data_IF_235806320514
#
_entry.id   IF_235806320514
#
_cell.length_a   1.000
_cell.length_b   1.000
_cell.length_c   1.000
_cell.angle_alpha   90.00
_cell.angle_beta   90.00
_cell.angle_gamma   90.00
#
_symmetry.space_group_name_H-M   'P 1'
#
loop_
_entity.id
_entity.type
_entity.pdbx_description
1 polymer ?
#
# COMPACT_ATOMS: atom_id res chain seq x y z
N UNK A 1 -42.29 3.18 19.99
CA UNK A 1 -43.13 3.75 18.38
C UNK A 1 -43.47 5.30 18.74
N UNK A 2 -43.79 5.72 20.09
CA UNK A 2 -44.14 6.93 20.04
C UNK A 2 -42.70 8.47 19.40
N UNK A 3 -41.80 8.08 20.24
CA UNK A 3 -40.48 8.68 20.04
C UNK A 3 -39.89 9.05 18.23
N UNK A 4 -39.74 7.70 17.68
CA UNK A 4 -39.81 7.58 16.51
C UNK A 4 -40.69 8.86 15.39
N UNK A 5 -42.18 8.42 15.41
CA UNK A 5 -43.42 8.93 15.24
C UNK A 5 -42.91 10.57 15.59
N UNK A 6 -42.89 11.19 16.63
CA UNK A 6 -42.94 12.02 17.13
C UNK A 6 -41.82 13.00 16.25
N UNK A 7 -40.93 12.46 16.33
CA UNK A 7 -39.70 13.31 15.75
C UNK A 7 -38.13 12.08 15.59
N UNK A 8 -38.58 11.48 13.99
CA UNK A 8 -37.84 10.49 13.30
C UNK A 8 -36.12 11.12 13.13
N UNK A 9 -36.42 12.65 12.95
CA UNK A 9 -34.55 12.97 12.94
C UNK A 9 -33.64 12.84 14.31
N UNK A 10 -34.60 13.63 15.20
CA UNK A 10 -34.20 13.27 16.53
C UNK A 10 -34.00 11.91 16.80
N UNK A 11 -35.27 10.98 16.73
CA UNK A 11 -34.43 9.52 17.12
C UNK A 11 -33.46 8.78 16.43
N UNK A 12 -33.70 8.89 15.13
CA UNK A 12 -32.02 8.26 14.07
C UNK A 12 -31.17 9.12 14.29
N UNK A 13 -30.93 10.34 15.09
CA UNK A 13 -29.44 10.98 15.46
C UNK A 13 -29.32 10.39 16.92
N UNK A 14 -30.32 10.15 17.54
CA UNK A 14 -29.76 9.61 19.09
C UNK A 14 -29.16 8.07 18.72
N UNK A 15 -29.50 7.61 18.24
CA UNK A 15 -28.96 6.29 17.38
C UNK A 15 -27.87 6.08 16.76
N UNK A 16 -27.49 7.02 16.26
CA UNK A 16 -26.15 7.63 15.21
C UNK A 16 -25.04 8.31 15.49
N UNK A 17 -25.87 9.46 16.63
CA UNK A 17 -24.57 10.11 17.24
C UNK A 17 -24.07 9.84 18.06
N UNK A 18 -24.80 8.38 18.81
CA UNK A 18 -24.23 8.23 20.20
C UNK A 18 -23.07 7.51 20.10
N UNK A 19 -22.05 8.48 20.44
CA UNK A 19 -20.75 7.80 20.43
C UNK A 19 -20.26 6.63 20.98
N UNK A 20 -20.17 5.11 19.95
CA UNK A 20 -19.55 4.04 20.63
C UNK A 20 -18.38 4.27 21.17
N UNK A 21 -18.44 4.58 22.30
CA UNK A 21 -16.75 4.57 23.30
C UNK A 21 -16.69 2.88 23.90
N UNK A 22 -17.12 2.01 22.72
CA UNK A 22 -16.92 0.50 23.18
C UNK A 22 -15.46 0.28 22.71
N UNK A 23 -14.53 0.25 24.24
CA UNK A 23 -13.42 0.16 24.44
C UNK A 23 -13.61 -1.75 24.00
N UNK A 24 -12.04 -1.65 22.82
CA UNK A 24 -12.37 -3.03 22.30
C UNK A 24 -12.14 -4.20 23.33
N UNK A 25 -13.00 -5.25 23.66
CA UNK A 25 -13.22 -6.10 24.81
C UNK A 25 -11.82 -6.93 24.90
N UNK A 26 -10.87 -7.38 23.82
CA UNK A 26 -9.52 -8.28 23.41
C UNK A 26 -8.75 -6.93 23.12
N UNK A 27 -7.35 -7.30 24.02
CA UNK A 27 -6.48 -6.20 23.88
C UNK A 27 -5.66 -6.14 22.41
N UNK A 28 -5.90 -4.90 22.37
CA UNK A 28 -4.95 -4.55 21.15
C UNK A 28 -3.66 -5.79 20.29
N UNK A 29 -3.02 -5.93 21.47
CA UNK A 29 -1.68 -6.62 21.48
C UNK A 29 -2.04 -7.66 21.12
N UNK A 30 -3.09 -8.72 21.86
CA UNK A 30 -3.23 -10.06 21.29
C UNK A 30 -4.56 -10.29 19.97
N UNK A 31 -4.86 -9.17 19.44
CA UNK A 31 -5.76 -8.84 18.19
C UNK A 31 -4.39 -8.38 17.05
N UNK A 32 -3.32 -7.90 17.65
CA UNK A 32 -2.14 -7.87 16.64
C UNK A 32 -1.23 -9.38 16.23
N UNK A 33 -1.04 -9.37 17.88
CA UNK A 33 -0.39 -11.24 17.39
C UNK A 33 -1.21 -11.87 16.68
N UNK A 34 -2.83 -11.97 17.01
CA UNK A 34 -3.81 -12.52 15.93
C UNK A 34 -3.14 -12.56 14.78
N UNK A 35 -3.21 -11.51 13.95
CA UNK A 35 -3.20 -11.28 12.97
C UNK A 35 -1.76 -11.17 12.44
N UNK A 36 -0.74 -11.14 12.74
CA UNK A 36 0.69 -11.22 12.93
C UNK A 36 0.85 -13.11 12.31
N UNK A 37 -0.16 -14.02 13.10
CA UNK A 37 0.24 -15.71 13.47
C UNK A 37 -0.65 -15.69 12.27
N UNK A 38 -1.93 -15.15 12.05
CA UNK A 38 -2.60 -15.60 10.95
C UNK A 38 -2.43 -15.60 9.57
N UNK A 39 -1.99 -14.50 9.10
CA UNK A 39 -1.96 -13.80 8.03
C UNK A 39 -0.25 -13.25 7.61
N UNK A 40 0.49 -13.24 8.63
CA UNK A 40 1.78 -12.80 8.35
C UNK A 40 2.96 -13.95 7.45
N UNK A 41 3.73 -13.90 6.63
CA UNK A 41 4.38 -15.06 5.92
C UNK A 41 5.61 -15.12 7.44
N UNK A 42 5.98 -16.30 7.94
CA UNK A 42 7.12 -16.72 8.86
C UNK A 42 8.48 -16.51 8.23
N UNK A 43 8.61 -16.75 6.84
CA UNK A 43 9.79 -16.23 6.25
C UNK A 43 9.92 -15.05 5.78
N UNK A 44 8.95 -14.31 6.40
CA UNK A 44 8.85 -12.70 5.18
C UNK A 44 10.27 -11.96 5.15
N UNK A 45 11.59 -11.96 6.49
CA UNK A 45 12.49 -11.72 6.49
C UNK A 45 13.74 -13.05 5.89
N UNK A 46 13.57 -13.89 5.90
CA UNK A 46 14.20 -15.08 4.43
C UNK A 46 14.63 -14.27 3.70
N UNK A 47 16.04 -14.85 3.05
CA UNK A 47 16.09 -14.31 1.68
C UNK A 47 15.65 -15.24 0.90
N UNK A 48 15.37 -14.97 -0.35
CA UNK A 48 14.80 -15.32 -1.60
C UNK A 48 16.05 -16.53 -2.40
N UNK A 49 15.73 -17.96 -2.31
CA UNK A 49 16.81 -18.61 -2.53
C UNK A 49 16.58 -18.37 -4.14
N UNK A 50 17.43 -19.08 -4.84
CA UNK A 50 17.56 -19.09 -6.56
C UNK A 50 16.44 -19.86 -6.75
N UNK A 51 15.77 -19.03 -7.97
CA UNK A 51 14.77 -20.11 -8.23
C UNK A 51 14.40 -20.28 -9.40
N UNK A 52 14.69 -21.97 -9.70
CA UNK A 52 14.61 -22.74 -10.48
C UNK A 52 13.87 -22.51 -11.77
N UNK A 53 12.74 -21.51 -11.47
CA UNK A 53 11.60 -21.62 -12.98
C UNK A 53 12.18 -20.32 -12.93
N UNK A 54 13.50 -19.09 -13.08
CA UNK A 54 13.62 -17.80 -13.57
C UNK A 54 15.43 -18.12 -13.79
N UNK A 55 15.58 -17.89 -14.89
CA UNK A 55 17.32 -18.01 -15.48
C UNK A 55 18.03 -16.68 -14.87
N UNK A 56 18.68 -16.57 -14.59
CA UNK A 56 19.62 -15.44 -14.00
C UNK A 56 20.06 -14.45 -15.01
N UNK A 57 19.52 -13.22 -15.09
CA UNK A 57 19.63 -12.38 -16.19
C UNK A 57 21.38 -12.20 -16.12
N UNK A 58 21.84 -12.17 -17.58
CA UNK A 58 23.48 -11.66 -17.70
C UNK A 58 23.81 -10.80 -17.30
N UNK A 59 24.66 -10.45 -16.79
CA UNK A 59 24.73 -8.63 -16.54
C UNK A 59 24.82 -7.91 -17.79
N UNK A 60 24.50 -6.34 -16.73
CA UNK A 60 24.79 -5.22 -18.56
C UNK A 60 25.95 -5.17 -18.33
N UNK A 61 26.38 -5.55 -20.13
CA UNK A 61 27.78 -5.14 -20.62
C UNK A 61 27.58 -3.99 -20.71
N UNK A 62 26.70 -2.79 -20.44
CA UNK A 62 27.00 -1.29 -20.10
C UNK A 62 26.29 -0.89 -18.89
N UNK A 63 27.22 0.10 -18.42
CA UNK A 63 26.69 0.53 -16.76
C UNK A 63 25.75 1.80 -17.62
N UNK A 64 25.04 2.02 -16.14
CA UNK A 64 23.73 3.06 -16.56
C UNK A 64 24.76 4.08 -16.21
N UNK A 65 24.75 4.86 -17.09
CA UNK A 65 25.35 6.42 -17.42
C UNK A 65 24.14 6.74 -15.90
N UNK A 66 24.44 7.12 -15.05
CA UNK A 66 23.38 8.36 -13.81
C UNK A 66 24.11 9.54 -13.76
N UNK A 67 24.78 10.48 -14.18
CA UNK A 67 25.24 11.78 -14.87
C UNK A 67 23.74 12.14 -15.29
N UNK A 68 23.89 13.44 -14.95
CA UNK A 68 22.67 14.10 -15.45
C UNK A 68 22.99 14.59 -16.75
N UNK A 69 22.07 14.30 -17.83
CA UNK A 69 21.91 14.53 -19.23
C UNK A 69 22.52 16.22 -19.36
N UNK A 70 23.57 16.31 -20.05
CA UNK A 70 23.98 17.88 -20.80
C UNK A 70 22.34 18.77 -21.88
N UNK A 71 22.50 19.88 -21.44
CA UNK A 71 20.70 20.70 -22.29
C UNK A 71 21.32 20.44 -23.93
N UNK A 72 22.27 19.88 -24.14
CA UNK A 72 23.05 19.58 -25.60
C UNK A 72 22.56 18.12 -26.13
N UNK A 73 22.14 17.48 -25.10
CA UNK A 73 21.71 15.79 -25.07
C UNK A 73 20.98 15.84 -25.20
N UNK A 74 19.77 16.61 -24.63
CA UNK A 74 18.47 16.80 -24.67
C UNK A 74 17.71 17.60 -26.10
N UNK A 75 18.48 18.63 -26.30
CA UNK A 75 18.17 19.13 -27.57
C UNK A 75 18.13 18.39 -28.69
N UNK A 76 19.55 17.28 -29.20
CA UNK A 76 19.51 16.29 -29.61
C UNK A 76 18.48 14.83 -29.91
N UNK A 77 18.07 14.57 -28.04
CA UNK A 77 17.37 13.55 -28.32
C UNK A 77 15.72 13.92 -28.54
N UNK A 78 15.54 15.15 -28.37
CA UNK A 78 13.81 16.05 -28.85
C UNK A 78 14.27 16.21 -30.27
N UNK A 79 15.18 16.83 -30.99
CA UNK A 79 15.33 16.59 -32.45
C UNK A 79 15.48 15.27 -33.31
N UNK A 80 16.12 14.44 -32.83
CA UNK A 80 15.48 13.02 -33.24
C UNK A 80 14.61 12.41 -33.03
N UNK A 81 13.61 12.43 -31.98
CA UNK A 81 12.20 12.07 -32.02
C UNK A 81 11.27 12.22 -32.54
N UNK A 82 11.64 14.30 -33.01
CA UNK A 82 10.41 14.78 -34.08
C UNK A 82 10.81 14.68 -35.48
N UNK A 83 11.87 13.70 -35.63
CA UNK A 83 12.28 13.15 -37.19
C UNK A 83 11.84 11.93 -37.46
N UNK A 84 11.59 11.74 -36.42
CA UNK A 84 11.08 10.22 -36.95
C UNK A 84 9.16 10.00 -36.65
#
# INVERSE_FOLDING_TARGET
MAAFTASPYKFARSLLDKERSEKLETPLEEVANYLHVTHSDPNREDVLRDCDRIDPAKEPEKQLNATEPTLGEVKEAVKKARAA
#
